data_IF_624748853403
#
_entry.id   IF_624748853403
#
_cell.length_a   1.000
_cell.length_b   1.000
_cell.length_c   1.000
_cell.angle_alpha   90.00
_cell.angle_beta   90.00
_cell.angle_gamma   90.00
#
_symmetry.space_group_name_H-M   'P 1'
#
loop_
_entity.id
_entity.type
_entity.pdbx_description
1 polymer ?
#
# COMPACT_ATOMS: atom_id res chain seq x y z
N UNK A 1 54.25 -15.67 0.51
CA UNK A 1 52.50 -15.74 0.38
C UNK A 1 52.04 -14.56 1.33
N UNK A 2 52.50 -13.36 0.77
CA UNK A 2 51.77 -12.28 1.81
C UNK A 2 51.17 -11.17 0.87
N UNK A 3 51.32 -11.43 -0.57
CA UNK A 3 50.67 -10.32 -1.44
C UNK A 3 48.82 -10.82 -1.35
N UNK A 4 48.92 -12.23 -1.81
CA UNK A 4 47.17 -12.30 -1.72
C UNK A 4 46.61 -11.90 -0.70
N UNK A 5 47.25 -12.12 0.34
CA UNK A 5 46.85 -11.65 2.27
C UNK A 5 46.17 -10.61 1.93
N UNK A 6 46.83 -9.22 1.20
CA UNK A 6 47.05 -8.45 1.62
C UNK A 6 45.62 -7.59 0.77
N UNK A 7 45.67 -7.97 -0.14
CA UNK A 7 44.57 -8.49 -1.47
C UNK A 7 43.02 -8.56 -0.81
N UNK A 8 42.76 -10.33 -0.12
CA UNK A 8 41.83 -10.23 -0.20
C UNK A 8 41.37 -9.27 1.08
N UNK A 9 42.79 -9.18 2.16
CA UNK A 9 41.74 -8.38 3.29
C UNK A 9 41.28 -7.18 2.94
N UNK A 10 41.77 -6.37 1.91
CA UNK A 10 41.32 -5.29 1.57
C UNK A 10 40.21 -5.25 0.92
N UNK A 11 39.71 -6.29 0.12
CA UNK A 11 38.15 -6.61 -0.72
C UNK A 11 37.41 -7.06 0.84
N UNK A 12 37.57 -7.59 1.73
CA UNK A 12 36.63 -7.73 2.71
C UNK A 12 36.16 -6.88 3.76
N UNK A 13 37.31 -5.52 3.75
CA UNK A 13 37.25 -4.39 4.57
C UNK A 13 36.04 -3.47 3.57
N UNK A 14 36.45 -3.28 2.26
CA UNK A 14 35.12 -2.75 1.13
C UNK A 14 33.48 -3.42 1.05
N UNK A 15 33.88 -4.55 1.76
CA UNK A 15 32.19 -5.17 1.55
C UNK A 15 31.54 -5.27 2.91
N UNK A 16 32.47 -5.12 4.42
CA UNK A 16 31.93 -4.74 5.70
C UNK A 16 31.73 -3.88 5.31
N UNK A 17 32.36 -2.90 4.67
CA UNK A 17 31.77 -0.95 5.03
C UNK A 17 30.35 -0.58 4.04
N UNK A 18 29.68 -1.68 3.05
CA UNK A 18 28.46 -1.52 2.97
C UNK A 18 27.23 -2.17 3.34
N UNK A 19 27.51 -2.96 4.77
CA UNK A 19 26.58 -2.79 5.46
C UNK A 19 26.12 -2.71 6.67
N UNK A 20 26.48 -1.06 6.48
CA UNK A 20 26.33 -0.31 8.06
C UNK A 20 25.46 1.09 7.26
N UNK A 21 24.18 0.82 6.60
CA UNK A 21 23.02 1.71 6.49
C UNK A 21 22.25 1.78 7.08
N UNK A 22 22.17 1.26 8.59
CA UNK A 22 20.91 0.97 9.13
C UNK A 22 21.23 1.95 10.49
N UNK A 23 20.61 3.48 10.06
CA UNK A 23 20.34 4.21 11.20
C UNK A 23 19.05 5.15 10.82
N UNK A 24 18.31 5.33 11.47
CA UNK A 24 16.98 5.90 11.49
C UNK A 24 16.17 5.72 12.37
N UNK A 25 15.94 5.04 13.80
CA UNK A 25 15.00 5.06 14.63
C UNK A 25 14.83 6.79 15.18
N UNK A 26 14.22 7.48 14.78
CA UNK A 26 14.25 8.63 15.46
C UNK A 26 12.91 8.64 16.57
N UNK A 27 12.97 8.98 17.76
CA UNK A 27 12.25 8.50 18.96
C UNK A 27 10.80 10.09 19.17
N UNK A 28 10.32 9.69 19.48
CA UNK A 28 8.87 10.48 20.11
C UNK A 28 8.97 11.82 20.87
N UNK A 29 8.64 12.96 19.83
CA UNK A 29 8.25 14.25 20.61
C UNK A 29 7.05 14.89 20.49
N UNK A 30 7.02 15.15 22.02
CA UNK A 30 5.37 15.62 22.62
C UNK A 30 4.80 16.52 21.44
N UNK A 31 3.81 16.77 22.03
CA UNK A 31 2.30 18.07 21.78
C UNK A 31 2.71 19.49 22.64
N UNK A 32 2.59 20.76 21.57
CA UNK A 32 1.84 21.34 21.99
C UNK A 32 1.37 22.23 20.63
N UNK A 33 0.52 23.16 20.81
CA UNK A 33 -0.15 23.87 19.84
C UNK A 33 -1.11 23.68 18.88
N UNK A 34 -2.12 24.48 18.89
CA UNK A 34 -3.21 24.45 17.97
C UNK A 34 -2.95 25.27 17.00
N UNK A 35 -2.94 24.74 15.82
CA UNK A 35 -3.99 25.42 14.11
C UNK A 35 -3.69 24.57 13.30
N UNK A 36 -4.81 24.42 12.52
CA UNK A 36 -5.37 24.01 11.63
C UNK A 36 -4.10 23.58 10.62
N UNK A 37 -3.64 22.89 9.92
CA UNK A 37 -3.02 23.06 8.24
C UNK A 37 -2.82 21.49 7.91
N UNK A 38 -3.34 20.85 7.29
CA UNK A 38 -3.08 19.76 6.47
C UNK A 38 -1.76 19.25 6.64
N UNK A 39 -1.73 17.59 7.33
CA UNK A 39 -0.87 16.89 7.66
C UNK A 39 -1.04 15.14 7.09
N UNK A 40 -0.07 14.54 6.90
CA UNK A 40 -0.48 13.15 6.82
C UNK A 40 -0.20 11.86 7.24
N UNK A 41 -1.86 11.51 7.41
CA UNK A 41 -1.97 10.78 8.62
C UNK A 41 -1.56 9.42 8.51
N UNK A 42 -0.01 9.17 9.13
CA UNK A 42 0.42 8.24 9.49
C UNK A 42 0.00 7.76 11.23
N UNK A 43 -0.20 6.36 11.70
CA UNK A 43 -0.26 6.19 13.29
C UNK A 43 -1.32 6.36 14.12
N UNK A 44 -2.29 5.51 13.87
CA UNK A 44 -3.40 5.22 14.44
C UNK A 44 -3.26 5.52 16.03
N UNK A 45 -4.57 5.22 16.84
CA UNK A 45 -4.87 4.90 17.99
C UNK A 45 -6.33 5.05 18.17
N UNK A 46 -7.05 3.86 18.79
CA UNK A 46 -8.22 3.71 19.49
C UNK A 46 -8.95 3.40 18.53
N UNK A 47 -9.76 1.92 18.53
CA UNK A 47 -10.53 1.49 19.14
C UNK A 47 -11.98 1.27 17.94
N UNK A 48 -11.89 1.51 16.63
CA UNK A 48 -12.48 1.04 15.55
C UNK A 48 -12.22 0.06 14.56
N UNK A 49 -12.46 -1.00 14.45
CA UNK A 49 -12.29 -2.21 13.41
C UNK A 49 -12.43 -1.00 11.64
N UNK A 50 -11.97 0.11 11.51
CA UNK A 50 -11.98 0.92 10.31
C UNK A 50 -10.96 1.28 9.80
N UNK A 51 -10.43 1.34 8.42
CA UNK A 51 -8.97 1.42 7.74
C UNK A 51 -8.61 2.05 8.09
N UNK A 52 -6.88 2.58 7.27
CA UNK A 52 -6.71 3.55 7.43
C UNK A 52 -7.20 4.18 6.44
N UNK A 53 -7.35 5.47 6.71
CA UNK A 53 -7.66 6.94 5.92
C UNK A 53 -6.81 7.03 4.83
N UNK A 54 -7.18 7.20 3.96
CA UNK A 54 -6.75 8.48 2.83
C UNK A 54 -7.45 9.27 2.07
N UNK A 55 -6.35 9.84 1.19
CA UNK A 55 -6.65 11.10 0.65
C UNK A 55 -7.14 10.81 -0.77
N UNK A 56 -5.80 10.18 -0.69
CA UNK A 56 -5.04 9.79 -2.63
C UNK A 56 -4.66 8.41 -2.49
N UNK A 57 -4.28 7.54 -3.40
CA UNK A 57 -3.97 6.50 -3.71
C UNK A 57 -2.49 6.48 -2.71
N UNK A 58 -1.43 7.35 -2.84
CA UNK A 58 -0.45 7.26 -3.00
C UNK A 58 -0.50 7.60 -1.00
N UNK A 59 -1.43 7.69 -0.63
CA UNK A 59 -1.28 7.34 1.16
C UNK A 59 -1.74 5.96 1.58
N UNK A 60 -1.52 5.28 0.61
CA UNK A 60 -2.20 3.82 1.24
C UNK A 60 -0.83 3.40 1.13
N UNK A 61 0.39 2.92 2.52
CA UNK A 61 1.42 2.70 2.59
C UNK A 61 1.42 0.68 2.15
N UNK A 62 -0.05 0.58 2.55
CA UNK A 62 0.13 -1.08 2.03
C UNK A 62 -0.12 -1.81 0.49
N UNK A 63 0.69 -2.83 0.35
CA UNK A 63 0.52 -2.93 -0.98
C UNK A 63 -0.74 -3.82 -0.97
N UNK A 64 -1.40 -3.59 -2.42
CA UNK A 64 -2.41 -4.40 -2.39
C UNK A 64 -4.10 -3.46 -2.16
N UNK A 65 -3.73 -2.20 -1.07
CA UNK A 65 -4.76 -1.75 -1.01
C UNK A 65 -4.97 -0.76 -1.99
N UNK A 66 -6.57 -0.31 -2.08
CA UNK A 66 -7.14 0.88 -2.63
C UNK A 66 -7.69 1.91 -2.31
N UNK A 67 -7.48 3.17 -2.26
CA UNK A 67 -8.32 4.44 -1.47
C UNK A 67 -9.72 4.36 -2.05
N UNK A 68 -10.48 4.18 -1.41
CA UNK A 68 -11.73 3.48 -1.94
C UNK A 68 -12.28 4.40 -0.33
N UNK A 69 -13.42 5.06 -0.87
CA UNK A 69 -14.48 5.97 0.13
C UNK A 69 -13.45 6.53 1.16
N UNK A 70 -12.31 7.23 0.92
CA UNK A 70 -11.37 7.26 2.00
C UNK A 70 -10.57 6.47 3.13
N UNK A 71 -10.77 5.02 2.56
CA UNK A 71 -9.78 4.12 3.26
C UNK A 71 -9.31 3.26 2.19
N UNK A 72 -7.97 2.86 2.95
CA UNK A 72 -7.42 2.05 2.26
C UNK A 72 -7.68 0.58 2.65
N UNK A 73 -8.59 -0.06 1.54
CA UNK A 73 -8.65 -1.21 1.47
C UNK A 73 -8.04 -2.57 0.55
N UNK A 74 -7.79 -3.55 1.04
CA UNK A 74 -7.38 -4.33 0.17
C UNK A 74 -8.61 -4.79 -1.05
N UNK A 75 -8.34 -5.91 -2.12
CA UNK A 75 -9.14 -6.05 -3.00
C UNK A 75 -10.48 -6.87 -3.03
N UNK A 76 -11.22 -6.97 -1.61
CA UNK A 76 -11.82 -8.08 -0.85
C UNK A 76 -12.92 -6.77 -0.04
N UNK A 77 -12.23 -5.17 -0.17
CA UNK A 77 -12.73 -4.20 0.39
C UNK A 77 -12.93 -4.37 2.22
N UNK A 78 -12.01 -5.89 2.41
CA UNK A 78 -11.77 -5.51 3.83
C UNK A 78 -10.35 -4.81 4.07
N UNK A 79 -10.30 -4.71 5.38
CA UNK A 79 -8.89 -3.94 5.93
C UNK A 79 -8.04 -4.96 6.17
N UNK A 80 -6.35 -4.34 5.60
CA UNK A 80 -5.09 -5.14 5.96
C UNK A 80 -5.11 -5.65 7.24
N UNK A 81 -5.09 -6.86 7.26
CA UNK A 81 -4.66 -7.61 8.83
C UNK A 81 -2.96 -7.63 8.83
N UNK A 82 -2.55 -6.85 9.72
CA UNK A 82 -1.16 -6.50 10.76
C UNK A 82 -0.77 -6.35 9.80
N UNK A 83 -1.16 -5.23 8.41
CA UNK A 83 -0.54 -4.48 7.57
C UNK A 83 -0.07 -5.14 6.14
N UNK A 84 -1.47 -6.31 6.03
CA UNK A 84 -0.69 -7.18 4.86
C UNK A 84 -2.59 -7.43 4.48
N UNK A 85 -2.84 -7.56 2.98
CA UNK A 85 -3.34 -7.96 2.43
C UNK A 85 -3.72 -9.55 1.80
N UNK A 86 -4.55 -10.16 1.46
CA UNK A 86 -4.71 -11.45 1.41
C UNK A 86 -4.45 -11.67 0.50
N UNK A 87 -4.19 -12.39 -0.34
CA UNK A 87 -3.72 -12.56 -2.14
C UNK A 87 -4.90 -13.27 -2.29
N UNK A 88 -5.60 -12.68 -3.69
CA UNK A 88 -6.72 -12.69 -4.37
C UNK A 88 -7.54 -12.35 -5.85
N UNK A 89 -8.19 -12.14 -6.23
CA UNK A 89 -8.83 -11.39 -7.16
C UNK A 89 -8.87 -10.29 -6.37
N UNK A 90 -9.22 -9.09 -7.40
CA UNK A 90 -9.75 -7.68 -6.73
C UNK A 90 -10.84 -7.53 -7.15
N UNK A 91 -11.82 -6.87 -6.56
CA UNK A 91 -12.95 -6.52 -6.25
C UNK A 91 -13.51 -4.87 -7.64
N UNK A 92 -14.40 -4.71 -7.84
CA UNK A 92 -14.75 -3.23 -8.30
C UNK A 92 -14.13 -2.45 -7.55
N UNK A 93 -13.53 -1.47 -8.46
CA UNK A 93 -12.83 0.25 -8.56
C UNK A 93 -11.26 -0.04 -7.16
N UNK A 94 -11.11 -1.24 -7.38
CA UNK A 94 -9.64 -1.74 -7.34
C UNK A 94 -8.86 -1.75 -8.46
N UNK A 95 -7.33 -1.29 -7.84
CA UNK A 95 -6.54 -1.01 -8.83
C UNK A 95 -5.92 -2.65 -9.37
N UNK A 96 -5.62 -2.24 -10.15
CA UNK A 96 -5.49 -3.75 -11.50
C UNK A 96 -4.42 -3.17 -12.31
N UNK A 97 -3.80 -4.51 -12.73
CA UNK A 97 -2.72 -4.01 -14.09
C UNK A 97 -3.00 -5.43 -15.14
N UNK A 98 -3.80 -5.98 -15.24
CA UNK A 98 -4.25 -6.78 -15.70
C UNK A 98 -5.58 -7.63 -15.40
N UNK A 99 -6.78 -7.94 -16.46
CA UNK A 99 -8.12 -8.10 -15.98
C UNK A 99 -8.36 -9.68 -15.88
N UNK A 100 -7.01 -10.41 -15.76
CA UNK A 100 -7.13 -11.15 -14.47
C UNK A 100 -6.68 -11.39 -13.39
N UNK A 101 -6.38 -10.00 -13.03
CA UNK A 101 -6.29 -9.55 -11.28
C UNK A 101 -7.81 -9.34 -10.67
N UNK A 102 -8.57 -9.24 -11.25
CA UNK A 102 -10.34 -9.02 -11.58
C UNK A 102 -11.18 -9.85 -10.83
N UNK A 103 -12.06 -10.03 -10.22
CA UNK A 103 -13.10 -10.70 -9.92
C UNK A 103 -13.78 -11.17 -10.77
N UNK A 104 -14.59 -12.19 -10.96
CA UNK A 104 -14.80 -12.58 -12.24
C UNK A 104 -16.51 -11.51 -12.53
N UNK A 105 -16.69 -11.12 -14.08
CA UNK A 105 -17.51 -10.05 -14.47
C UNK A 105 -17.08 -8.69 -14.19
N UNK A 106 -15.59 -8.60 -13.36
CA UNK A 106 -15.06 -7.47 -13.85
C UNK A 106 -13.85 -7.48 -14.58
N UNK A 107 -13.59 -6.20 -15.37
CA UNK A 107 -12.71 -5.93 -16.53
C UNK A 107 -11.61 -4.93 -15.63
N UNK A 108 -10.34 -4.61 -16.32
CA UNK A 108 -9.44 -3.72 -15.92
C UNK A 108 -9.35 -2.56 -16.77
N UNK A 109 -10.15 -1.72 -16.55
CA UNK A 109 -10.34 -0.52 -17.69
C UNK A 109 -9.74 0.68 -16.52
N UNK A 110 -9.76 1.79 -17.38
CA UNK A 110 -9.12 3.34 -16.56
C UNK A 110 -10.00 3.94 -15.88
N UNK A 111 -9.44 3.95 -14.65
CA UNK A 111 -10.23 4.65 -13.14
C UNK A 111 -11.31 5.74 -13.77
N UNK A 112 -12.21 5.70 -13.05
CA UNK A 112 -13.82 6.60 -13.13
C UNK A 112 -13.00 7.71 -11.86
N UNK A 113 -12.55 7.48 -11.13
CA UNK A 113 -11.94 8.17 -9.83
C UNK A 113 -10.98 8.55 -9.80
N UNK A 114 -11.23 10.30 -10.02
CA UNK A 114 -10.12 11.31 -10.11
C UNK A 114 -8.77 11.26 -8.58
N UNK A 115 -8.88 10.80 -7.71
CA UNK A 115 -7.57 10.14 -6.87
C UNK A 115 -7.28 9.15 -7.23
N UNK A 116 -7.40 8.08 -8.89
CA UNK A 116 -6.33 6.85 -8.74
C UNK A 116 -6.25 7.51 -10.09
N UNK A 117 -4.92 8.06 -10.68
CA UNK A 117 -4.28 7.59 -11.94
C UNK A 117 -3.88 6.60 -12.17
N UNK A 118 -5.40 5.40 -12.47
CA UNK A 118 -4.78 4.32 -12.93
C UNK A 118 -5.59 2.93 -13.14
N UNK A 119 -5.54 2.30 -14.15
CA UNK A 119 -6.51 1.34 -13.97
C UNK A 119 -7.34 0.32 -12.85
N UNK A 120 -8.43 0.09 -12.79
CA UNK A 120 -9.60 -0.18 -11.80
C UNK A 120 -10.22 -1.22 -12.21
N UNK A 121 -10.70 -2.36 -11.34
CA UNK A 121 -11.20 -2.89 -11.90
C UNK A 121 -13.19 -2.31 -11.84
N UNK A 122 -13.83 -2.93 -13.32
CA UNK A 122 -14.63 -2.19 -12.96
C UNK A 122 -15.73 -3.32 -13.56
N UNK A 123 -17.07 -3.50 -12.94
CA UNK A 123 -18.04 -4.20 -13.59
C UNK A 123 -18.36 -4.47 -14.70
N UNK A 124 -18.89 -5.02 -15.32
CA UNK A 124 -19.45 -5.63 -16.89
C UNK A 124 -20.41 -4.99 -17.25
N UNK A 125 -21.03 -4.46 -17.76
CA UNK A 125 -22.31 -4.10 -18.35
C UNK A 125 -23.71 -4.70 -18.11
N UNK A 126 -24.36 -5.17 -17.20
CA UNK A 126 -25.29 -5.54 -16.85
C UNK A 126 -25.12 -5.90 -15.30
N UNK A 127 -24.34 -5.76 -15.05
CA UNK A 127 -23.74 -6.43 -13.26
C UNK A 127 -23.74 -5.27 -12.54
N UNK A 128 -23.65 -5.25 -11.09
CA UNK A 128 -23.96 -4.21 -10.08
C UNK A 128 -22.76 -5.16 -8.73
N UNK A 129 -22.18 -3.42 -8.31
CA UNK A 129 -21.09 -3.76 -7.25
C UNK A 129 -21.78 -4.17 -6.03
N UNK A 130 -21.47 -5.45 -5.50
CA UNK A 130 -21.86 -6.01 -3.94
C UNK A 130 -20.59 -5.01 -3.06
N UNK A 131 -21.72 -4.61 -1.69
CA UNK A 131 -20.62 -4.60 -0.66
C UNK A 131 -18.99 -5.00 -0.24
N UNK A 132 -19.16 -6.70 -0.85
CA UNK A 132 -18.16 -6.76 -0.98
C UNK A 132 -16.95 -6.92 -2.16
N UNK A 133 -17.46 -5.86 -2.93
CA UNK A 133 -16.69 -5.73 -4.23
C UNK A 133 -16.75 -6.64 -5.48
N UNK A 134 -17.90 -7.59 -5.26
CA UNK A 134 -17.74 -8.91 -6.45
C UNK A 134 -19.10 -7.78 -7.33
N UNK A 135 -19.13 -8.58 -8.57
CA UNK A 135 -19.92 -7.76 -9.31
C UNK A 135 -20.92 -9.13 -9.88
N UNK A 136 -22.29 -8.74 -9.64
CA UNK A 136 -23.18 -9.68 -9.84
C UNK A 136 -24.76 -9.27 -10.13
#
# INVERSE_FOLDING_TARGET
MNALYVIVSIHILMVLARLNHAYGLSTFGIKSGSQAQGTPSGVGTNGSAEGTPCSNQSNCAVEGTTCIRNLCLCGDNLNPSNGVCKPGLKGAKHICKKDEECVAGADCQESKDPKIRSKTCQCQEGLTEMPSGTCS
#
